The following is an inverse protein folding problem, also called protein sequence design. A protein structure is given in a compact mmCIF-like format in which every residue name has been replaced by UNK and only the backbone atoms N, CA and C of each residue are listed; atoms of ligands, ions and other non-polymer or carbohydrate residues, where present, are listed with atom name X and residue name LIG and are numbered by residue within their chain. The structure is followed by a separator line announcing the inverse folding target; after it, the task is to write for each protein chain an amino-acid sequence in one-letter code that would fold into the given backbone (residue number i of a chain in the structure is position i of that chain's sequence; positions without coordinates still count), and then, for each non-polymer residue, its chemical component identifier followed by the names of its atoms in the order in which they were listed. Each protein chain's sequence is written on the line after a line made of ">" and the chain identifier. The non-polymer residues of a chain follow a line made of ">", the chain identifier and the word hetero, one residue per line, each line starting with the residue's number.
data_IF_343257755693
#
_entry.id   IF_343257755693
#
_cell.length_a   1.000
_cell.length_b   1.000
_cell.length_c   1.000
_cell.angle_alpha   90.00
_cell.angle_beta   90.00
_cell.angle_gamma   90.00
#
_symmetry.space_group_name_H-M   'P 1'
#
loop_
_entity.id
_entity.type
_entity.pdbx_description
1 polymer ?
#
# COMPACT_ATOMS: atom_id res chain seq x y z
N UNK A 1 -2.65 8.58 -12.75
CA UNK A 1 -1.77 8.36 -12.11
C UNK A 1 -1.39 6.67 -12.43
N UNK A 2 -0.05 6.20 -11.22
CA UNK A 2 0.49 4.86 -11.03
C UNK A 2 -0.56 4.56 -9.88
N UNK A 3 -0.44 3.56 -9.49
CA UNK A 3 -1.02 2.86 -8.64
C UNK A 3 0.08 2.45 -7.72
N UNK A 4 0.39 2.84 -6.14
CA UNK A 4 1.42 1.85 -5.33
C UNK A 4 0.62 1.14 -3.95
N UNK A 5 0.93 -0.26 -4.23
CA UNK A 5 -0.17 -0.71 -3.00
C UNK A 5 1.23 -1.18 -1.89
N UNK A 6 1.45 -1.09 -0.58
CA UNK A 6 2.19 -0.91 0.30
C UNK A 6 1.29 -2.15 1.27
N UNK A 7 1.99 -3.49 1.48
CA UNK A 7 1.60 -4.69 2.57
C UNK A 7 2.20 -4.92 3.55
N UNK A 8 1.64 -4.77 4.51
CA UNK A 8 2.21 -5.58 5.67
C UNK A 8 2.21 -6.61 5.37
N UNK A 9 3.53 -7.26 5.62
CA UNK A 9 4.33 -8.53 5.67
C UNK A 9 4.96 -8.87 7.33
N UNK A 10 4.32 -8.61 7.99
CA UNK A 10 4.98 -8.63 9.33
C UNK A 10 4.36 -10.22 10.43
N UNK A 11 4.45 -10.98 10.54
CA UNK A 11 4.45 -11.71 11.71
C UNK A 11 2.96 -11.69 12.24
N UNK A 12 2.50 -11.28 12.62
CA UNK A 12 0.89 -10.68 13.09
C UNK A 12 -0.34 -10.76 12.05
N UNK A 13 0.55 -9.86 10.43
CA UNK A 13 -0.44 -10.39 9.92
C UNK A 13 -0.50 -11.21 8.67
N UNK A 14 0.08 -12.41 9.32
CA UNK A 14 0.37 -13.51 8.60
C UNK A 14 -1.06 -13.96 7.58
N UNK A 15 -2.12 -14.34 8.96
CA UNK A 15 -3.16 -14.91 9.24
C UNK A 15 -3.87 -14.16 8.06
N UNK A 16 -3.85 -13.10 7.46
CA UNK A 16 -4.66 -12.17 7.06
C UNK A 16 -4.12 -11.98 5.52
N UNK A 17 -3.03 -12.66 5.27
CA UNK A 17 -2.26 -12.69 3.84
C UNK A 17 -2.69 -13.18 2.80
N UNK A 18 -3.13 -14.18 2.57
CA UNK A 18 -4.55 -14.28 1.44
C UNK A 18 -5.19 -12.87 1.01
N UNK A 19 -5.98 -12.63 2.30
CA UNK A 19 -7.08 -11.06 1.87
C UNK A 19 -6.15 -10.29 1.47
N UNK A 20 -4.80 -10.17 2.15
CA UNK A 20 -3.82 -8.67 0.92
C UNK A 20 -3.75 -8.74 -0.15
N UNK A 21 -3.00 -10.22 -0.52
CA UNK A 21 -2.85 -10.49 -1.77
C UNK A 21 -3.76 -10.54 -2.59
N UNK A 22 -5.07 -11.13 -2.32
CA UNK A 22 -6.28 -10.71 -2.82
C UNK A 22 -6.76 -8.98 -3.09
N UNK A 23 -6.68 -8.20 -2.57
CA UNK A 23 -7.00 -6.85 -2.90
C UNK A 23 -5.28 -6.18 -4.11
N UNK A 24 -4.48 -6.99 -3.70
CA UNK A 24 -3.19 -6.56 -4.50
C UNK A 24 -3.74 -6.94 -5.89
N UNK A 25 -3.62 -8.00 -6.24
CA UNK A 25 -4.19 -8.46 -7.11
C UNK A 25 -5.16 -7.73 -8.14
N UNK A 26 -6.55 -7.52 -7.06
CA UNK A 26 -7.55 -6.75 -7.62
C UNK A 26 -6.97 -5.40 -8.31
N UNK A 27 -6.42 -4.35 -7.03
CA UNK A 27 -5.75 -3.39 -8.32
C UNK A 27 -4.65 -3.62 -9.17
N UNK A 28 -3.78 -4.58 -9.10
CA UNK A 28 -3.41 -5.02 -10.21
C UNK A 28 -4.35 -4.78 -11.56
N UNK A 29 -5.17 -5.66 -11.51
CA UNK A 29 -6.32 -5.89 -12.37
C UNK A 29 -6.98 -4.49 -13.08
N UNK A 30 -7.19 -3.73 -11.85
CA UNK A 30 -7.40 -2.17 -12.14
C UNK A 30 -6.72 -1.87 -13.32
N UNK A 31 -5.03 -1.47 -12.45
CA UNK A 31 -4.22 -0.39 -12.99
C UNK A 31 -3.80 -1.23 -14.57
N UNK A 32 -3.67 -2.20 -15.04
CA UNK A 32 -3.45 -3.01 -15.94
C UNK A 32 -4.62 -2.70 -17.14
N UNK A 33 -6.18 -2.54 -16.90
CA UNK A 33 -7.15 -2.41 -17.55
C UNK A 33 -6.91 -0.99 -17.93
N UNK A 34 -6.59 -0.20 -17.05
CA UNK A 34 -6.24 1.53 -17.07
C UNK A 34 -4.98 1.99 -17.83
N UNK A 35 -4.40 1.09 -18.15
CA UNK A 35 -2.98 0.89 -18.85
C UNK A 35 -2.26 2.32 -17.65
N UNK A 36 -2.31 1.82 -16.42
CA UNK A 36 -1.60 2.27 -15.18
C UNK A 36 -0.24 1.49 -15.22
N UNK A 37 1.17 1.94 -14.63
CA UNK A 37 1.46 1.09 -13.90
C UNK A 37 1.06 1.00 -12.32
N UNK A 38 2.03 -0.68 -11.98
CA UNK A 38 1.52 -0.93 -10.71
C UNK A 38 2.71 -1.46 -9.61
N UNK A 39 2.83 -1.00 -8.47
CA UNK A 39 4.07 -1.47 -7.99
C UNK A 39 3.41 -2.05 -6.36
N UNK A 40 3.77 -3.24 -6.01
CA UNK A 40 3.80 -3.87 -4.89
C UNK A 40 4.87 -3.64 -4.04
N UNK A 41 4.67 -2.73 -2.83
CA UNK A 41 5.92 -2.88 -2.09
C UNK A 41 5.68 -3.77 -0.50
N UNK A 42 6.56 -4.82 -0.31
CA UNK A 42 6.26 -5.63 0.50
C UNK A 42 6.90 -5.09 1.63
N UNK A 43 6.62 -5.11 2.66
CA UNK A 43 7.23 -4.47 4.06
C UNK A 43 6.86 -5.37 5.30
N UNK A 44 8.03 -5.46 6.44
CA UNK A 44 7.65 -5.61 7.78
C UNK A 44 8.61 -4.46 8.61
N UNK A 45 9.68 -5.07 9.41
CA UNK A 45 10.31 -4.46 10.17
C UNK A 45 11.42 -3.65 9.42
N UNK A 46 12.35 -2.64 10.34
CA UNK A 46 13.44 -1.52 9.44
C UNK A 46 14.29 -2.43 8.29
N UNK A 47 13.79 -2.33 7.37
CA UNK A 47 14.86 -1.94 6.15
C UNK A 47 14.19 -3.92 5.21
N UNK A 48 12.95 -3.82 5.79
CA UNK A 48 12.81 -5.39 5.15
C UNK A 48 11.61 -5.04 4.29
N UNK A 49 11.76 -4.87 3.13
CA UNK A 49 11.40 -4.45 1.68
C UNK A 49 11.65 -4.75 0.50
N UNK A 50 10.58 -5.22 -0.19
CA UNK A 50 10.54 -5.76 -1.52
C UNK A 50 9.58 -5.35 -2.20
N UNK A 51 10.28 -4.65 -3.46
CA UNK A 51 9.07 -4.06 -4.67
C UNK A 51 9.01 -4.84 -5.58
N UNK A 52 7.83 -5.16 -6.11
CA UNK A 52 7.88 -5.82 -7.43
C UNK A 52 6.46 -4.50 -8.63
N UNK A 53 7.24 -4.86 -9.70
CA UNK A 53 6.85 -3.17 -10.36
C UNK A 53 5.77 -4.27 -11.58
N UNK A 54 4.76 -3.85 -11.99
CA UNK A 54 4.02 -4.04 -13.09
C UNK A 54 3.54 -3.01 -14.22
N UNK A 55 4.86 -3.18 -15.77
CA UNK A 55 3.75 -1.98 -16.27
C UNK A 55 3.26 -3.14 -17.64
N UNK A 56 2.32 -2.30 -17.97
CA UNK A 56 1.82 -2.44 -18.96
C UNK A 56 1.90 -3.40 -19.91
N UNK A 57 1.67 -4.79 -20.31
CA UNK A 57 2.32 -5.74 -21.00
C UNK A 57 3.94 -6.15 -21.12
N UNK A 58 3.77 -5.74 -19.85
CA UNK A 58 5.33 -6.28 -20.06
C UNK A 58 5.76 -6.83 -18.66
N UNK A 59 5.09 -7.55 -18.21
CA UNK A 59 5.15 -8.85 -17.20
C UNK A 59 4.29 -10.07 -17.72
N UNK A 60 4.89 -11.43 -16.45
CA UNK A 60 4.30 -12.37 -17.31
C UNK A 60 3.75 -13.29 -15.73
N UNK A 61 2.61 -14.08 -16.05
CA UNK A 61 2.22 -15.18 -15.12
C UNK A 61 3.33 -15.46 -13.77
N UNK A 62 4.30 -16.01 -13.89
CA UNK A 62 5.40 -16.28 -12.78
C UNK A 62 6.00 -14.72 -11.90
N UNK A 63 5.52 -13.53 -12.54
CA UNK A 63 5.70 -12.27 -11.76
C UNK A 63 4.70 -12.10 -10.88
N UNK A 64 3.10 -12.40 -11.11
CA UNK A 64 2.37 -12.53 -10.30
C UNK A 64 2.26 -13.44 -9.51
N UNK A 65 3.07 -14.56 -9.74
CA UNK A 65 2.72 -15.42 -8.39
C UNK A 65 3.58 -15.44 -7.63
N UNK A 66 5.09 -14.63 -7.98
CA UNK A 66 6.15 -14.43 -7.05
C UNK A 66 5.49 -13.41 -5.93
N UNK A 67 5.02 -12.10 -7.07
CA UNK A 67 4.34 -11.03 -5.65
C UNK A 67 3.21 -11.81 -4.62
N UNK A 68 2.44 -12.95 -5.34
CA UNK A 68 1.38 -13.39 -4.54
C UNK A 68 2.25 -14.06 -3.64
N UNK A 69 2.89 -14.84 -3.63
CA UNK A 69 4.14 -15.95 -2.69
C UNK A 69 4.56 -15.56 -1.53
N UNK A 70 5.07 -13.80 -1.80
CA UNK A 70 6.11 -13.60 -1.11
C UNK A 70 5.33 -12.95 0.54
N UNK A 71 6.04 -13.32 1.63
CA UNK A 71 6.07 -13.21 2.93
C UNK A 71 7.38 -12.73 3.22
N UNK A 72 7.22 -11.70 4.10
CA UNK A 72 8.63 -11.40 4.42
C UNK A 72 8.82 -11.60 6.02
N UNK A 73 7.59 -11.88 6.86
CA UNK A 73 7.64 -11.92 8.26
C UNK A 73 8.56 -11.24 8.96
N UNK A 74 8.43 -10.87 10.47
CA UNK A 74 9.20 -9.98 11.08
C UNK A 74 7.95 -9.01 11.71
N UNK A 75 8.95 -8.00 12.26
CA UNK A 75 8.78 -6.65 12.88
C UNK A 75 7.87 -5.56 12.01
N UNK A 76 7.11 -4.93 12.31
CA UNK A 76 6.50 -3.42 11.65
C UNK A 76 7.07 -2.41 11.56
N UNK A 77 7.65 -1.71 10.84
CA UNK A 77 7.93 -0.49 10.50
C UNK A 77 7.18 0.28 9.30
N UNK A 78 6.35 1.67 9.54
CA UNK A 78 5.97 2.24 8.34
C UNK A 78 6.82 2.98 7.50
N UNK A 79 7.84 3.62 8.20
CA UNK A 79 9.18 4.67 7.61
C UNK A 79 9.72 3.57 5.75
N UNK A 80 9.87 2.70 6.01
CA UNK A 80 10.37 1.86 5.27
C UNK A 80 9.93 1.41 4.09
N UNK A 81 8.58 1.45 4.23
CA UNK A 81 7.88 1.67 2.71
C UNK A 81 7.37 3.06 2.38
N UNK A 82 6.90 3.59 3.01
CA UNK A 82 7.14 5.05 2.81
C UNK A 82 8.39 5.49 1.82
N UNK A 83 9.26 5.17 2.68
CA UNK A 83 10.82 5.74 1.76
C UNK A 83 10.29 5.14 0.68
N UNK A 84 10.33 3.71 0.26
CA UNK A 84 10.45 3.26 -0.59
C UNK A 84 9.43 3.74 -2.15
N UNK A 85 8.63 4.24 -1.28
CA UNK A 85 6.94 4.84 -2.11
C UNK A 85 7.54 6.07 -2.58
N UNK A 86 8.26 7.22 -1.97
CA UNK A 86 8.74 8.20 -2.41
C UNK A 86 9.97 8.04 -3.30
N UNK A 87 10.91 6.84 -2.88
CA UNK A 87 11.90 6.96 -4.15
C UNK A 87 11.55 6.22 -5.40
N UNK A 88 10.35 5.74 -5.79
CA UNK A 88 9.63 5.26 -7.01
C UNK A 88 9.26 6.29 -7.30
N UNK A 89 9.09 7.21 -6.51
CA UNK A 89 7.90 8.26 -7.14
C UNK A 89 9.27 9.53 -7.56
N UNK A 90 10.56 9.41 -6.95
CA UNK A 90 11.46 10.59 -7.83
C UNK A 90 12.02 9.96 -8.59
N UNK A 91 12.36 8.44 -8.65
CA UNK A 91 13.67 7.47 -9.51
C UNK A 91 13.02 6.82 -10.87
N UNK A 92 11.85 6.40 -10.09
CA UNK A 92 11.12 5.31 -11.33
C UNK A 92 9.96 5.89 -11.96
N UNK A 93 9.95 7.45 -11.58
CA UNK A 93 8.50 8.32 -12.54
C UNK A 93 7.25 8.00 -12.29
N UNK A 94 6.82 7.00 -11.11
CA UNK A 94 5.86 6.83 -10.45
C UNK A 94 5.31 8.24 -10.33
N UNK A 95 4.29 8.88 -10.98
CA UNK A 95 3.78 10.89 -11.16
C UNK A 95 2.20 10.14 -10.66
N UNK A 96 2.06 11.24 -9.71
CA UNK A 96 0.46 11.21 -9.63
C UNK A 96 0.00 10.09 -8.98
N UNK A 97 0.48 9.30 -8.23
CA UNK A 97 0.34 8.27 -7.75
C UNK A 97 -0.69 7.80 -6.60
N UNK A 98 -1.78 6.99 -7.17
CA UNK A 98 -2.71 6.69 -5.58
C UNK A 98 -1.79 5.55 -4.90
N UNK A 99 -1.71 5.69 -3.62
CA UNK A 99 -1.27 4.84 -2.43
C UNK A 99 -2.39 4.57 -1.85
N UNK A 100 -1.87 2.92 -1.23
CA UNK A 100 -3.02 2.22 -0.77
C UNK A 100 -1.72 1.49 0.21
N UNK A 101 -2.16 1.76 1.51
CA UNK A 101 -1.37 1.19 2.66
C UNK A 101 -2.09 0.31 3.74
N UNK A 102 -2.31 -1.31 3.34
CA UNK A 102 -2.50 -2.02 3.96
C UNK A 102 -1.50 -2.50 5.56
N UNK A 103 -1.85 -2.51 6.12
CA UNK A 103 -1.56 -3.11 7.62
C UNK A 103 -2.61 -3.29 8.67
N UNK A 104 -2.10 -4.29 9.97
CA UNK A 104 -3.06 -4.88 11.02
C UNK A 104 -2.65 -4.32 11.97
N UNK A 105 -1.54 -3.67 12.13
CA UNK A 105 -0.75 -3.20 13.33
C UNK A 105 -0.63 -1.21 13.67
N UNK A 106 0.05 -1.14 14.98
CA UNK A 106 0.40 -0.04 15.18
C UNK A 106 2.02 0.41 15.11
N UNK A 107 2.19 1.20 14.63
CA UNK A 107 3.84 1.63 14.22
C UNK A 107 3.65 3.23 14.37
N UNK A 108 4.50 4.18 14.89
CA UNK A 108 4.83 5.16 14.87
C UNK A 108 5.76 6.04 14.36
N UNK A 109 5.53 6.73 13.43
CA UNK A 109 6.30 7.34 11.95
C UNK A 109 7.25 8.37 13.10
N UNK A 110 8.70 8.34 12.82
CA UNK A 110 8.86 10.08 13.61
C UNK A 110 8.72 11.00 13.32
N UNK A 111 8.32 11.99 14.08
CA UNK A 111 8.14 13.41 13.59
C UNK A 111 8.14 14.41 12.30
N UNK A 112 9.98 13.70 12.26
CA UNK A 112 10.89 14.74 11.50
C UNK A 112 10.54 13.89 10.00
N UNK A 113 10.28 12.30 9.73
CA UNK A 113 9.49 11.73 8.75
C UNK A 113 8.50 12.27 8.50
N UNK A 114 7.27 12.08 9.83
CA UNK A 114 6.41 12.43 9.06
C UNK A 114 6.40 13.97 8.36
N UNK A 115 6.42 15.30 8.90
CA UNK A 115 6.62 16.66 8.35
C UNK A 115 6.93 16.28 7.49
N UNK A 116 8.39 15.42 6.22
CA UNK A 116 8.60 15.38 5.07
C UNK A 116 7.51 14.78 4.54
N UNK A 117 7.34 14.05 5.03
CA UNK A 117 6.38 13.09 4.43
C UNK A 117 4.82 13.56 3.95
N UNK A 118 4.27 14.69 4.90
CA UNK A 118 3.17 15.99 4.22
C UNK A 118 3.55 16.86 3.84
N UNK A 119 5.22 17.38 3.73
CA UNK A 119 5.45 17.94 2.47
C UNK A 119 5.85 17.62 1.25
N UNK A 120 5.86 16.47 0.86
CA UNK A 120 5.67 15.57 0.02
C UNK A 120 4.28 15.50 -1.13
N UNK A 121 3.91 15.22 0.10
CA UNK A 121 2.05 15.06 -0.45
C UNK A 121 1.50 16.39 -0.81
N UNK A 122 2.17 17.46 -0.33
CA UNK A 122 1.47 18.85 -0.52
C UNK A 122 2.56 19.25 -2.46
N UNK A 123 3.78 18.69 -2.32
CA UNK A 123 4.09 19.17 -3.31
C UNK A 123 3.76 18.21 -4.13
N UNK A 124 3.47 17.23 -4.45
CA UNK A 124 3.91 16.24 -5.66
C UNK A 124 1.71 15.48 -5.50
N UNK A 125 0.78 16.13 -4.77
CA UNK A 125 -0.02 16.08 -4.81
C UNK A 125 -0.97 14.25 -4.71
N UNK A 126 0.15 13.82 -4.13
CA UNK A 126 -0.37 12.31 -3.97
C UNK A 126 -1.39 11.73 -2.64
N UNK A 127 -1.93 11.16 -2.61
CA UNK A 127 -3.06 10.72 -1.22
C UNK A 127 -2.83 9.59 -1.01
N UNK A 128 -2.68 8.96 0.24
CA UNK A 128 -2.62 7.58 0.84
C UNK A 128 -3.76 7.30 1.19
N UNK A 129 -4.37 5.98 1.08
CA UNK A 129 -5.35 5.20 1.53
C UNK A 129 -5.55 3.73 2.38
N UNK A 130 -5.72 4.66 3.79
CA UNK A 130 -5.32 3.52 4.52
C UNK A 130 -6.42 2.08 4.87
N UNK A 131 -5.69 1.12 4.78
CA UNK A 131 -6.50 -0.11 5.04
C UNK A 131 -6.09 -0.98 5.90
N UNK A 132 -7.26 -0.48 7.31
CA UNK A 132 -6.63 -1.34 8.74
C UNK A 132 -7.42 -3.06 8.51
N UNK A 133 -6.47 -3.84 8.68
CA UNK A 133 -7.14 -5.06 8.66
C UNK A 133 -7.52 -5.32 10.04
N UNK A 134 -8.99 -5.74 10.61
CA UNK A 134 -9.37 -5.83 11.79
C UNK A 134 -9.09 -6.45 12.25
N UNK A 135 -8.58 -6.40 13.40
CA UNK A 135 -8.46 -6.68 14.65
C UNK A 135 -9.13 -6.19 15.94
N UNK A 136 -10.25 -6.58 16.45
CA UNK A 136 -10.87 -6.42 17.90
C UNK A 136 -10.63 -5.17 18.25
N UNK A 137 -9.73 -4.52 18.14
CA UNK A 137 -9.01 -3.31 18.77
C UNK A 137 -9.21 -1.97 18.15
N UNK A 138 -10.00 -1.02 18.67
CA UNK A 138 -9.88 0.63 17.34
C UNK A 138 -8.85 1.45 17.86
N UNK A 139 -8.06 0.80 18.57
CA UNK A 139 -6.85 1.87 18.81
C UNK A 139 -5.46 2.39 17.65
N UNK A 140 -5.74 1.45 16.78
CA UNK A 140 -4.52 1.65 15.96
C UNK A 140 -5.24 2.39 14.50
N UNK A 141 -6.05 2.73 14.40
CA UNK A 141 -6.80 3.59 13.49
C UNK A 141 -5.65 5.11 13.48
N UNK A 142 -5.23 5.72 14.59
CA UNK A 142 -4.73 7.19 14.68
C UNK A 142 -3.42 7.18 14.83
N UNK A 143 -3.00 5.98 14.15
CA UNK A 143 -1.59 6.26 13.19
C UNK A 143 -1.60 6.44 11.80
N UNK A 144 -2.36 5.05 11.04
CA UNK A 144 -2.95 5.95 10.15
C UNK A 144 -2.99 7.35 9.76
N UNK A 145 -4.10 7.65 10.60
CA UNK A 145 -4.77 8.59 10.23
C UNK A 145 -3.79 10.28 9.91
N UNK A 146 -2.68 10.05 10.86
CA UNK A 146 -1.62 10.72 10.96
C UNK A 146 -0.92 10.76 9.41
N UNK A 147 -1.00 10.24 8.36
CA UNK A 147 -0.77 10.36 7.30
C UNK A 147 -1.54 9.60 6.06
N UNK A 148 -2.70 9.01 6.26
CA UNK A 148 -3.47 8.60 5.27
C UNK A 148 -5.27 9.43 5.21
N UNK A 149 -4.91 9.75 3.55
CA UNK A 149 -6.17 10.78 3.93
C UNK A 149 -7.48 10.33 4.53
N UNK A 150 -7.72 8.86 3.63
CA UNK A 150 -8.83 7.99 4.32
C UNK A 150 -8.58 6.79 4.66
N UNK A 151 -9.09 6.28 5.60
CA UNK A 151 -8.84 4.57 6.90
C UNK A 151 -10.03 3.93 6.34
N UNK A 152 -9.87 2.96 5.88
CA UNK A 152 -11.05 1.96 5.93
C UNK A 152 -10.79 0.81 6.51
N UNK A 153 -11.66 -0.09 7.28
CA UNK A 153 -11.81 -1.47 8.30
C UNK A 153 -12.06 -2.24 7.30
N UNK A 154 -11.26 -3.33 7.02
CA UNK A 154 -12.17 -4.63 6.24
C UNK A 154 -13.44 -5.14 6.85
N UNK A 155 -13.45 -4.93 7.91
CA UNK A 155 -14.71 -5.01 8.31
C UNK A 155 -16.25 -4.21 7.71
N UNK A 156 -15.47 -3.23 7.31
CA UNK A 156 -16.56 -2.61 6.58
C UNK A 156 -16.78 -2.67 5.01
N UNK A 157 -15.77 -3.37 4.21
CA UNK A 157 -15.92 -3.22 3.01
C UNK A 157 -15.64 -4.86 2.64
N UNK A 158 -16.10 -5.12 1.43
CA UNK A 158 -15.48 -6.40 0.65
C UNK A 158 -14.06 -5.73 0.01
N UNK A 159 -13.32 -7.04 -0.76
CA UNK A 159 -12.26 -6.55 -1.54
C UNK A 159 -12.80 -5.67 -2.59
N UNK A 160 -13.90 -6.46 -2.98
CA UNK A 160 -14.17 -5.21 -4.28
C UNK A 160 -14.72 -4.28 -4.48
N UNK A 161 -15.41 -3.99 -3.08
CA UNK A 161 -15.84 -2.87 -2.82
C UNK A 161 -14.62 -1.58 -2.19
N UNK A 162 -13.78 -1.87 -1.82
CA UNK A 162 -12.41 -1.29 -1.87
C UNK A 162 -11.82 -1.09 -2.89
N UNK A 163 -11.27 -2.11 -3.72
CA UNK A 163 -11.33 -1.78 -4.89
C UNK A 163 -11.86 -0.84 -6.09
N UNK A 164 -13.04 -0.95 -5.69
CA UNK A 164 -14.20 0.04 -6.44
C UNK A 164 -13.94 1.41 -5.85
N UNK A 165 -14.13 1.37 -4.42
CA UNK A 165 -13.65 3.12 -3.78
C UNK A 165 -12.45 4.03 -4.12
N UNK A 166 -11.18 2.97 -4.12
CA UNK A 166 -10.20 3.83 -4.63
C UNK A 166 -10.21 3.83 -6.52
N UNK A 167 -10.84 3.57 -7.17
CA UNK A 167 -11.20 3.89 -8.15
C UNK A 167 -11.82 5.08 -8.48
N UNK A 168 -13.47 4.96 -7.94
CA UNK A 168 -14.19 5.65 -7.72
C UNK A 168 -13.78 7.06 -7.34
N UNK A 169 -12.71 7.38 -6.07
CA UNK A 169 -12.49 8.19 -5.81
C UNK A 169 -11.82 8.82 -6.58
N UNK A 170 -11.28 8.66 -7.36
CA UNK A 170 -10.15 9.47 -8.87
C UNK A 170 -11.21 10.06 -9.97
N UNK A 171 -12.33 9.49 -9.91
CA UNK A 171 -12.84 10.12 -11.23
C UNK A 171 -14.17 11.11 -11.13
N UNK A 172 -14.35 11.59 -9.22
CA UNK A 172 -14.88 12.18 -9.06
C UNK A 172 -13.36 13.30 -8.78
#
# INVERSE_FOLDING_TARGET
>A
GDIICMLDESSSAESQAPWCKAVALALLDIAMRDQRRFAVIHFAGVGDVQTDLFLPGQYDREDVLRCAETFLNGNTDYETPLREALRLMEQEGFENADMVFVTDGECVLPDSFLEKLKAEQSVRGFQITGILLDQEDAGFEFSLREFCTNVYRTSQLSRDQIAEQLVVSRVA
#
